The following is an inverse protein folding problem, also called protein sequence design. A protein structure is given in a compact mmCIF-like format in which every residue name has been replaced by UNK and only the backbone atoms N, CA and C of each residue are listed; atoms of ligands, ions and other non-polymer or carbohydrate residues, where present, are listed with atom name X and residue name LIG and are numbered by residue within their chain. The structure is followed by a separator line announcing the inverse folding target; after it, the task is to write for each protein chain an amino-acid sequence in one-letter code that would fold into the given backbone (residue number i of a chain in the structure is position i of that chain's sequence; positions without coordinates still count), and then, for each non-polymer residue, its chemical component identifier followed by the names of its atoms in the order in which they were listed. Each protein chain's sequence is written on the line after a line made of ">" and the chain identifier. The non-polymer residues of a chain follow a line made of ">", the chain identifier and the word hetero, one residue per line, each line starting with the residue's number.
data_IF_552831334173
#
_entry.id   IF_552831334173
#
_cell.length_a   1.000
_cell.length_b   1.000
_cell.length_c   1.000
_cell.angle_alpha   90.00
_cell.angle_beta   90.00
_cell.angle_gamma   90.00
#
_symmetry.space_group_name_H-M   'P 1'
#
loop_
_entity.id
_entity.type
_entity.pdbx_description
1 polymer ?
#
# COMPACT_ATOMS: atom_id res chain seq x y z
N UNK A 1 42.96 19.45 30.79
CA UNK A 1 41.99 21.09 30.20
C UNK A 1 40.99 20.68 29.03
N UNK A 2 40.20 21.35 29.11
CA UNK A 2 39.27 21.44 27.43
C UNK A 2 39.95 22.17 26.50
N UNK A 3 40.19 21.69 25.62
CA UNK A 3 40.73 22.95 24.41
C UNK A 3 39.91 23.98 24.26
N UNK A 4 40.42 25.35 24.27
CA UNK A 4 39.42 26.39 23.99
C UNK A 4 39.05 26.33 22.40
N UNK A 5 37.69 26.25 22.53
CA UNK A 5 37.31 26.36 21.24
C UNK A 5 37.30 27.68 20.44
N UNK A 6 37.64 27.83 19.47
CA UNK A 6 38.08 29.16 18.15
C UNK A 6 36.55 29.93 18.72
N UNK A 7 36.30 31.21 18.69
CA UNK A 7 35.55 31.85 18.61
C UNK A 7 34.39 32.13 17.60
N UNK A 8 35.20 31.99 16.04
CA UNK A 8 34.54 31.49 14.92
C UNK A 8 33.75 30.43 15.18
N UNK A 9 34.07 29.36 15.63
CA UNK A 9 33.06 27.81 15.75
C UNK A 9 32.34 27.94 16.96
N UNK A 10 32.45 28.55 17.61
CA UNK A 10 31.01 29.08 19.01
C UNK A 10 30.37 29.94 18.14
N UNK A 11 30.68 30.86 17.21
CA UNK A 11 29.53 31.56 16.83
C UNK A 11 28.86 30.85 15.69
N UNK A 12 29.41 29.87 14.47
CA UNK A 12 28.92 28.71 13.86
C UNK A 12 27.97 27.97 14.84
N UNK A 13 28.55 27.71 15.82
CA UNK A 13 27.53 26.82 16.87
C UNK A 13 25.90 27.34 17.35
N UNK A 14 26.61 28.42 17.72
CA UNK A 14 24.91 29.45 18.21
C UNK A 14 24.00 29.59 16.76
N UNK A 15 25.07 29.75 15.84
CA UNK A 15 24.33 30.65 14.52
C UNK A 15 23.32 29.07 13.88
N UNK A 16 23.90 27.97 13.99
CA UNK A 16 23.46 26.83 13.98
C UNK A 16 22.12 26.33 15.57
N UNK A 17 22.37 26.50 16.02
CA UNK A 17 21.71 25.83 16.98
C UNK A 17 20.26 27.09 16.88
N UNK A 18 20.09 28.26 16.68
CA UNK A 18 19.50 29.34 16.36
C UNK A 18 18.49 28.77 15.11
N UNK A 19 19.56 28.52 13.68
CA UNK A 19 18.41 28.13 12.41
C UNK A 19 18.30 26.42 12.80
N UNK A 20 18.40 25.69 13.95
CA UNK A 20 17.38 24.68 14.11
C UNK A 20 16.35 24.57 14.46
N UNK A 21 16.45 25.85 15.58
CA UNK A 21 15.01 26.60 16.49
C UNK A 21 14.31 26.89 15.55
N UNK A 22 15.10 27.80 14.35
CA UNK A 22 13.86 29.09 13.82
C UNK A 22 13.15 27.37 12.71
N UNK A 23 14.34 26.83 12.66
CA UNK A 23 13.36 25.74 11.03
C UNK A 23 12.27 25.18 11.96
N UNK A 24 12.41 24.45 13.35
CA UNK A 24 11.07 23.70 13.95
C UNK A 24 10.09 24.99 14.33
N UNK A 25 10.22 26.04 14.60
CA UNK A 25 9.37 26.44 14.87
C UNK A 25 8.62 26.64 13.78
N UNK A 26 9.22 27.14 12.60
CA UNK A 26 8.76 27.37 10.86
C UNK A 26 7.63 25.75 10.86
N UNK A 27 8.55 25.16 11.16
CA UNK A 27 7.58 23.56 11.24
C UNK A 27 6.31 23.27 11.95
N UNK A 28 6.84 23.62 12.86
CA UNK A 28 5.57 23.49 14.13
C UNK A 28 3.40 24.55 13.74
N UNK A 29 4.24 25.99 13.48
CA UNK A 29 3.39 27.17 13.12
C UNK A 29 3.55 27.39 11.58
N UNK A 30 2.08 27.47 11.27
CA UNK A 30 1.94 27.54 9.84
C UNK A 30 2.15 29.16 9.64
N UNK A 31 3.34 29.49 8.73
CA UNK A 31 3.40 30.81 8.55
C UNK A 31 2.49 30.94 7.32
N UNK A 32 1.87 32.23 7.21
CA UNK A 32 1.47 32.90 6.07
C UNK A 32 2.14 32.90 4.24
N UNK A 33 1.99 32.53 3.62
CA UNK A 33 3.01 32.63 2.28
C UNK A 33 4.05 31.27 2.21
N UNK A 34 4.57 30.33 3.24
CA UNK A 34 5.49 29.40 3.32
C UNK A 34 4.30 27.95 3.00
N UNK A 35 3.16 28.11 3.62
CA UNK A 35 2.06 27.21 3.32
C UNK A 35 1.63 26.61 2.00
N UNK A 36 2.02 27.49 0.90
CA UNK A 36 2.36 27.50 -0.57
C UNK A 36 3.14 26.61 -0.78
N UNK A 37 3.93 25.81 -0.41
CA UNK A 37 5.28 25.42 -0.64
C UNK A 37 5.33 23.81 -0.50
N UNK A 38 5.00 23.56 -1.46
CA UNK A 38 4.66 22.08 -1.23
C UNK A 38 5.20 20.86 -0.20
N UNK A 39 6.28 21.19 -0.24
CA UNK A 39 7.98 20.22 1.03
C UNK A 39 7.44 20.61 2.22
N UNK A 40 6.70 22.00 2.28
CA UNK A 40 6.23 22.44 3.77
C UNK A 40 5.04 22.29 4.30
N UNK A 41 3.85 22.60 3.42
CA UNK A 41 2.28 21.99 3.63
C UNK A 41 2.13 20.66 3.79
N UNK A 42 3.13 19.29 3.91
CA UNK A 42 2.39 18.14 4.07
C UNK A 42 2.78 18.20 5.53
N UNK A 43 3.23 19.63 6.51
CA UNK A 43 4.05 19.68 8.12
C UNK A 43 2.26 19.96 8.51
N UNK A 44 1.59 20.55 8.26
CA UNK A 44 0.05 21.62 8.78
C UNK A 44 -1.40 20.63 7.91
N UNK A 45 -2.15 20.66 8.87
CA UNK A 45 -3.28 20.50 8.49
C UNK A 45 -3.88 18.94 8.50
N UNK A 46 -3.16 18.45 9.25
CA UNK A 46 -3.02 16.81 9.17
C UNK A 46 -4.23 16.10 10.55
N UNK A 47 -4.70 17.19 11.29
CA UNK A 47 -5.43 16.98 12.81
C UNK A 47 -6.92 17.28 11.93
N UNK A 48 -6.52 18.33 10.99
CA UNK A 48 -8.00 19.13 10.78
C UNK A 48 -8.80 17.84 9.25
N UNK A 49 -7.80 17.64 8.55
CA UNK A 49 -8.26 16.84 7.56
C UNK A 49 -8.83 15.21 8.43
N UNK A 50 -7.97 14.87 9.52
CA UNK A 50 -8.29 13.78 10.07
C UNK A 50 -9.72 13.77 10.96
N UNK A 51 -10.10 14.94 11.41
CA UNK A 51 -11.49 15.26 11.83
C UNK A 51 -12.51 15.15 10.92
N UNK A 52 -12.32 15.81 9.71
CA UNK A 52 -13.19 16.73 8.62
C UNK A 52 -13.56 14.69 8.17
N UNK A 53 -12.60 13.95 7.47
CA UNK A 53 -12.77 12.70 7.66
C UNK A 53 -13.83 11.90 8.93
N UNK A 54 -13.51 12.13 9.64
CA UNK A 54 -14.34 11.43 10.66
C UNK A 54 -15.60 11.84 10.61
N UNK A 55 -15.66 13.44 10.45
CA UNK A 55 -17.11 14.01 10.76
C UNK A 55 -18.09 13.95 9.28
N UNK A 56 -17.00 13.10 8.57
CA UNK A 56 -18.16 12.53 7.52
C UNK A 56 -18.54 11.22 7.55
N UNK A 57 -17.66 9.95 7.99
CA UNK A 57 -18.13 8.89 8.54
C UNK A 57 -18.42 8.21 9.54
N UNK A 58 -18.18 9.10 10.64
CA UNK A 58 -18.81 8.90 12.22
C UNK A 58 -17.63 8.12 12.43
N UNK A 59 -18.13 7.05 13.20
CA UNK A 59 -17.68 5.89 13.97
C UNK A 59 -17.60 4.76 12.81
N UNK A 60 -17.50 5.01 11.54
CA UNK A 60 -17.47 3.45 10.57
C UNK A 60 -15.86 3.65 10.45
N UNK A 61 -15.22 2.39 9.51
CA UNK A 61 -13.96 1.75 9.26
C UNK A 61 -13.62 2.58 8.04
N UNK A 62 -12.57 3.55 8.23
CA UNK A 62 -11.60 3.90 7.00
C UNK A 62 -10.63 3.03 6.61
N UNK A 63 -10.81 2.88 5.24
CA UNK A 63 -9.60 2.63 4.26
C UNK A 63 -9.30 3.65 3.31
N UNK A 64 -7.55 3.61 3.55
CA UNK A 64 -6.52 4.66 2.18
C UNK A 64 -5.89 3.81 1.70
N UNK A 65 -5.87 4.64 0.12
CA UNK A 65 -4.75 3.37 -0.32
C UNK A 65 -3.31 4.21 -0.23
N UNK A 66 -1.96 3.84 0.28
CA UNK A 66 -0.89 4.19 0.41
C UNK A 66 -0.61 5.18 1.16
N UNK A 67 -1.45 5.72 2.30
CA UNK A 67 -1.03 7.18 3.23
C UNK A 67 -1.27 6.68 4.63
N UNK A 68 -0.48 5.61 5.29
CA UNK A 68 0.11 5.57 6.46
C UNK A 68 0.07 6.24 7.38
N UNK A 69 0.46 7.52 6.79
CA UNK A 69 0.55 8.55 7.98
C UNK A 69 -0.41 8.97 7.67
N UNK A 70 -1.20 9.35 7.16
CA UNK A 70 -2.69 10.17 7.10
C UNK A 70 -3.39 9.59 8.58
N UNK A 71 -3.32 7.53 7.58
CA UNK A 71 -4.24 6.98 8.80
C UNK A 71 -3.27 6.77 9.88
N UNK A 72 -2.31 6.79 10.32
CA UNK A 72 -2.04 7.03 11.78
C UNK A 72 -2.07 7.53 12.38
N UNK A 73 -2.22 9.49 11.67
CA UNK A 73 -2.67 10.18 12.40
C UNK A 73 -4.62 10.18 12.48
N UNK A 74 -5.11 10.14 11.44
CA UNK A 74 -6.79 9.97 11.60
C UNK A 74 -7.12 8.77 13.22
N UNK A 75 -5.89 7.47 13.30
CA UNK A 75 -6.04 7.18 14.23
C UNK A 75 -5.74 7.77 15.59
N UNK A 76 -5.20 8.08 15.36
CA UNK A 76 -4.46 9.40 17.05
C UNK A 76 -5.28 10.34 17.03
N UNK A 77 -5.71 11.58 16.50
CA UNK A 77 -5.92 12.39 16.44
C UNK A 77 -7.74 12.02 17.17
N UNK A 78 -8.38 11.09 16.49
CA UNK A 78 -9.95 10.38 16.62
C UNK A 78 -9.82 9.55 17.71
N UNK A 79 -8.46 8.94 18.51
CA UNK A 79 -8.90 8.11 19.94
C UNK A 79 -9.12 6.80 19.20
N UNK A 80 -8.83 6.22 17.54
CA UNK A 80 -9.92 4.96 17.12
C UNK A 80 -8.89 4.26 16.77
N UNK A 81 -8.98 3.02 16.48
CA UNK A 81 -8.26 2.19 15.76
C UNK A 81 -8.89 1.78 14.25
N UNK A 82 -10.11 2.01 13.88
CA UNK A 82 -10.96 1.52 12.68
C UNK A 82 -10.09 2.05 11.44
N UNK A 83 -9.12 2.83 11.32
CA UNK A 83 -8.39 3.67 10.26
C UNK A 83 -7.40 2.09 9.85
N UNK A 84 -7.55 1.67 8.71
CA UNK A 84 -6.58 1.13 7.89
C UNK A 84 -5.46 1.66 6.80
N UNK A 85 -4.59 1.35 6.63
CA UNK A 85 -3.78 1.96 5.45
C UNK A 85 -3.64 0.65 4.68
N UNK A 86 -4.10 0.69 3.19
CA UNK A 86 -3.94 -0.11 2.26
C UNK A 86 -3.07 -0.53 1.44
N UNK A 87 -1.93 -1.43 1.50
CA UNK A 87 -0.96 -0.72 0.93
C UNK A 87 -0.57 -1.53 -0.91
N UNK A 88 -0.84 -0.23 -1.85
CA UNK A 88 -0.41 -1.16 -2.84
C UNK A 88 0.18 -2.33 -3.14
N UNK A 89 0.83 -2.96 -4.51
CA UNK A 89 1.88 -3.57 -4.84
C UNK A 89 3.13 -2.86 -5.04
N UNK A 90 3.05 -1.80 -5.68
CA UNK A 90 4.23 -0.44 -5.77
C UNK A 90 4.66 -0.09 -4.12
N UNK A 91 4.10 -0.11 -3.26
CA UNK A 91 4.61 0.37 -1.99
C UNK A 91 5.51 -0.34 -1.38
N UNK A 92 6.08 0.07 -0.65
CA UNK A 92 7.30 -0.52 1.20
C UNK A 92 5.72 -0.98 1.83
N UNK A 93 6.22 -2.08 2.51
CA UNK A 93 4.99 -2.53 3.65
C UNK A 93 5.20 -2.08 4.65
N UNK A 94 4.40 -1.59 5.67
CA UNK A 94 4.06 -0.48 6.52
C UNK A 94 3.55 -1.45 7.22
N UNK A 95 3.37 -0.74 8.83
CA UNK A 95 3.00 -1.62 10.45
C UNK A 95 1.43 -2.24 9.77
N UNK A 96 0.76 -1.74 9.64
CA UNK A 96 -1.03 -2.43 8.74
C UNK A 96 -0.48 -3.18 7.52
N UNK A 97 0.57 -3.88 7.42
CA UNK A 97 0.54 -4.86 6.75
C UNK A 97 1.12 -6.09 8.10
N UNK A 98 1.74 -5.80 9.22
CA UNK A 98 1.60 -6.85 9.74
C UNK A 98 1.01 -6.95 11.30
N UNK A 99 0.62 -5.67 11.86
CA UNK A 99 -0.42 -5.69 12.59
C UNK A 99 -2.16 -6.28 12.42
N UNK A 100 -2.77 -6.73 13.63
CA UNK A 100 -4.10 -7.39 13.45
C UNK A 100 -5.21 -6.52 13.05
N UNK A 101 -4.55 -5.41 12.52
CA UNK A 101 -5.88 -4.06 12.06
C UNK A 101 -6.70 -4.65 11.12
N UNK A 102 -5.60 -5.28 10.28
CA UNK A 102 -6.92 -6.06 8.79
C UNK A 102 -7.74 -7.06 9.50
N UNK A 103 -7.14 -7.82 10.20
CA UNK A 103 -8.04 -9.18 10.52
C UNK A 103 -9.37 -8.56 11.28
N UNK A 104 -9.31 -7.18 12.02
CA UNK A 104 -10.98 -6.61 12.20
C UNK A 104 -11.85 -5.64 11.24
N UNK A 105 -11.14 -5.97 10.10
CA UNK A 105 -11.72 -4.66 8.55
C UNK A 105 -11.98 -6.18 8.20
N UNK A 106 -11.64 -7.17 7.97
CA UNK A 106 -12.36 -7.86 7.02
C UNK A 106 -13.82 -8.72 7.36
N UNK A 107 -14.68 -8.63 6.15
CA UNK A 107 -15.93 -9.07 5.94
C UNK A 107 -16.86 -7.94 6.71
N UNK A 108 -16.11 -6.79 7.35
CA UNK A 108 -17.17 -5.54 7.48
C UNK A 108 -17.27 -4.75 6.72
N UNK A 109 -18.54 -4.05 6.88
CA UNK A 109 -18.28 -2.81 6.36
C UNK A 109 -17.12 -1.77 6.70
N UNK A 110 -16.98 -0.62 5.14
CA UNK A 110 -15.72 0.13 5.75
C UNK A 110 -15.95 1.18 4.32
N UNK A 111 -15.69 2.44 5.02
CA UNK A 111 -15.31 3.90 3.37
C UNK A 111 -14.07 3.49 2.99
N UNK A 112 -14.22 3.25 1.69
CA UNK A 112 -13.00 3.70 0.98
C UNK A 112 -12.33 4.83 0.77
N UNK A 113 -11.12 5.55 0.92
CA UNK A 113 -11.33 6.73 0.43
C UNK A 113 -10.08 7.04 -0.26
N UNK A 114 -10.59 7.98 -1.04
CA UNK A 114 -9.12 8.31 -2.13
C UNK A 114 -9.53 9.62 -2.84
N UNK A 115 -7.72 10.47 -3.27
CA UNK A 115 -8.34 11.24 -3.55
C UNK A 115 -8.52 11.49 -5.17
N UNK A 116 -8.61 10.35 -5.61
CA UNK A 116 -8.96 9.73 -6.91
C UNK A 116 -10.57 9.26 -7.31
N UNK A 117 -10.92 9.36 -7.90
CA UNK A 117 -12.23 8.73 -7.99
C UNK A 117 -12.46 7.40 -8.42
N UNK A 118 -12.75 6.01 -7.86
CA UNK A 118 -13.16 5.07 -7.97
C UNK A 118 -13.86 4.48 -9.13
N UNK A 119 -13.89 3.73 -10.12
CA UNK A 119 -14.48 3.23 -11.24
C UNK A 119 -16.17 4.03 -11.07
N UNK A 120 -16.38 4.61 -12.28
CA UNK A 120 -17.67 5.12 -12.26
C UNK A 120 -19.04 4.45 -12.14
N UNK A 121 -18.87 3.00 -12.21
CA UNK A 121 -19.71 2.12 -11.98
C UNK A 121 -19.78 1.69 -10.21
N UNK A 122 -19.00 2.67 -9.16
CA UNK A 122 -19.06 2.50 -7.51
C UNK A 122 -19.95 3.60 -7.12
N UNK A 123 -20.85 3.61 -6.41
CA UNK A 123 -21.52 4.31 -5.69
C UNK A 123 -20.27 5.21 -4.89
N UNK A 124 -20.35 6.97 -4.93
CA UNK A 124 -19.24 7.63 -4.26
C UNK A 124 -19.69 8.36 -3.85
N UNK A 125 -20.07 9.15 -3.13
CA UNK A 125 -19.83 10.35 -2.43
C UNK A 125 -18.50 11.53 -2.20
N UNK A 126 -18.05 12.96 -2.12
CA UNK A 126 -17.14 12.93 -1.75
C UNK A 126 -17.53 14.31 -0.84
N UNK A 127 -16.53 13.99 -0.29
CA UNK A 127 -15.92 15.33 1.05
C UNK A 127 -14.91 16.22 0.69
N UNK A 128 -15.22 18.17 0.68
CA UNK A 128 -14.10 18.88 0.68
C UNK A 128 -13.42 19.05 1.88
N UNK A 129 -12.29 18.80 1.75
CA UNK A 129 -11.04 18.93 2.96
C UNK A 129 -10.10 19.79 2.80
N UNK A 130 -9.28 20.36 3.71
CA UNK A 130 -8.12 21.12 3.55
C UNK A 130 -7.10 20.59 2.48
N UNK A 131 -7.08 19.43 2.04
CA UNK A 131 -6.31 18.72 1.29
C UNK A 131 -7.07 18.75 0.03
N UNK A 132 -7.88 19.16 -0.45
CA UNK A 132 -9.09 18.98 -1.85
C UNK A 132 -9.89 17.83 -1.40
N UNK A 133 -10.30 17.79 -2.72
CA UNK A 133 -12.03 16.71 -2.66
C UNK A 133 -11.65 15.14 -2.19
N UNK A 134 -12.11 15.00 -1.69
CA UNK A 134 -12.03 13.15 -1.27
C UNK A 134 -13.08 12.46 -1.69
N UNK A 135 -12.81 11.10 -2.23
CA UNK A 135 -13.81 10.54 -2.28
C UNK A 135 -14.18 9.35 -1.83
N UNK A 136 -15.15 9.37 -1.34
CA UNK A 136 -15.43 8.14 -0.12
C UNK A 136 -16.42 6.90 -1.05
N UNK A 137 -16.33 5.69 -1.06
CA UNK A 137 -16.64 4.17 -1.56
C UNK A 137 -16.91 3.84 -0.39
N UNK A 138 -18.78 3.70 -0.42
CA UNK A 138 -18.83 2.65 0.72
C UNK A 138 -18.33 1.23 0.13
N UNK A 139 -18.21 0.33 1.12
CA UNK A 139 -17.52 -1.10 1.28
C UNK A 139 -18.29 -2.04 2.19
N UNK A 140 -19.87 -2.78 1.08
CA UNK A 140 -20.80 -3.09 2.25
C UNK A 140 -20.01 -4.59 3.03
N UNK A 141 -18.83 -5.09 2.27
CA UNK A 141 -17.84 -6.32 2.99
C UNK A 141 -16.45 -6.51 2.44
N UNK A 142 -15.49 -5.76 3.33
CA UNK A 142 -14.23 -5.50 2.89
C UNK A 142 -13.47 -6.98 2.86
N UNK A 143 -13.09 -7.44 1.17
CA UNK A 143 -12.12 -8.17 0.93
C UNK A 143 -10.73 -8.17 0.57
N UNK A 144 -9.95 -8.39 1.65
CA UNK A 144 -8.58 -7.65 1.35
C UNK A 144 -7.81 -9.12 1.89
N UNK A 145 -6.61 -9.46 1.15
CA UNK A 145 -5.75 -10.56 1.33
C UNK A 145 -4.15 -10.10 1.39
N UNK A 146 -4.19 -8.72 2.17
CA UNK A 146 -2.40 -8.04 2.33
C UNK A 146 -1.97 -8.58 2.43
N UNK A 147 -1.96 -10.01 3.60
CA UNK A 147 -1.46 -10.78 4.53
C UNK A 147 -0.89 -12.23 3.98
N UNK A 148 -1.79 -12.83 2.85
CA UNK A 148 -1.62 -13.77 2.00
C UNK A 148 0.10 -13.77 1.52
N UNK A 149 0.97 -14.84 1.90
CA UNK A 149 2.41 -14.88 1.09
C UNK A 149 1.64 -16.07 0.69
N UNK A 150 2.49 -15.65 -1.18
CA UNK A 150 2.90 -16.41 -1.96
C UNK A 150 3.88 -16.52 -1.99
N UNK A 151 4.47 -17.99 -2.27
CA UNK A 151 6.31 -18.45 -2.16
C UNK A 151 6.12 -18.94 -4.34
N UNK A 152 7.25 -19.12 -4.41
CA UNK A 152 6.89 -19.93 -5.97
C UNK A 152 8.17 -20.67 -6.15
N UNK A 153 8.03 -22.02 -6.62
CA UNK A 153 9.28 -22.81 -7.06
C UNK A 153 8.84 -23.31 -8.51
N UNK A 154 10.00 -24.02 -8.98
CA UNK A 154 10.31 -23.80 -10.52
C UNK A 154 10.81 -22.61 -10.99
N UNK A 155 11.00 -21.34 -10.54
CA UNK A 155 11.40 -20.08 -11.47
C UNK A 155 12.94 -20.18 -11.64
N UNK A 156 13.63 -20.05 -12.55
CA UNK A 156 14.40 -19.92 -13.11
C UNK A 156 15.30 -18.45 -13.09
N UNK A 157 16.40 -18.44 -12.87
CA UNK A 157 17.11 -17.00 -12.32
C UNK A 157 17.38 -16.22 -13.98
N UNK A 158 17.61 -16.76 -14.95
CA UNK A 158 17.66 -16.39 -16.33
C UNK A 158 16.72 -17.59 -17.01
N UNK A 159 16.17 -16.50 -18.06
CA UNK A 159 14.90 -16.73 -18.97
C UNK A 159 15.20 -16.38 -20.21
N UNK A 160 14.40 -16.76 -21.49
CA UNK A 160 14.66 -15.99 -23.03
C UNK A 160 13.20 -15.17 -22.80
N UNK A 161 13.80 -14.40 -23.51
CA UNK A 161 13.00 -12.81 -23.86
C UNK A 161 11.31 -13.52 -24.42
N UNK A 162 10.32 -13.13 -23.83
CA UNK A 162 9.13 -13.84 -24.55
C UNK A 162 8.39 -15.06 -24.28
N UNK A 163 9.11 -15.76 -23.73
CA UNK A 163 8.99 -17.16 -23.14
C UNK A 163 8.43 -17.34 -21.74
N UNK A 164 7.78 -18.64 -22.05
CA UNK A 164 6.98 -19.04 -21.07
C UNK A 164 7.27 -19.78 -20.21
N UNK A 165 7.17 -19.53 -18.85
CA UNK A 165 7.86 -20.42 -17.89
C UNK A 165 6.61 -20.99 -16.89
N UNK A 166 6.85 -22.39 -16.79
CA UNK A 166 6.17 -23.09 -15.69
C UNK A 166 6.77 -22.86 -14.43
N UNK A 167 5.62 -22.37 -13.04
CA UNK A 167 5.95 -22.33 -11.71
C UNK A 167 4.74 -22.88 -11.27
N UNK A 168 5.05 -23.49 -9.64
CA UNK A 168 4.59 -23.76 -8.78
C UNK A 168 4.19 -22.66 -7.52
N UNK A 169 3.26 -22.10 -7.56
CA UNK A 169 2.75 -21.18 -6.59
C UNK A 169 2.45 -21.74 -5.22
N UNK A 170 2.93 -21.67 -4.15
CA UNK A 170 2.39 -22.03 -2.86
C UNK A 170 1.66 -20.94 -1.96
N UNK A 171 0.33 -20.54 -1.30
CA UNK A 171 -0.56 -19.70 -0.89
C UNK A 171 -0.88 -20.01 0.18
N UNK A 172 -0.40 -19.09 1.31
CA UNK A 172 -0.47 -19.53 2.79
C UNK A 172 -1.31 -18.47 3.48
N UNK A 173 -2.68 -18.82 4.05
CA UNK A 173 -3.62 -18.14 4.72
C UNK A 173 -3.38 -17.85 6.43
N UNK A 174 -2.39 -16.40 6.21
CA UNK A 174 -2.36 -16.42 7.80
C UNK A 174 -3.63 -15.96 8.73
N UNK A 175 -4.73 -15.89 7.88
CA UNK A 175 -6.43 -15.36 8.63
C UNK A 175 -6.77 -16.62 9.29
N UNK A 176 -7.87 -16.39 10.59
CA UNK A 176 -8.29 -17.02 11.48
C UNK A 176 -9.74 -17.51 11.07
N UNK A 177 -9.75 -17.17 9.26
CA UNK A 177 -11.35 -17.45 8.52
C UNK A 177 -10.20 -18.17 7.41
N UNK A 178 -11.25 -18.89 6.83
CA UNK A 178 -11.28 -19.31 5.57
C UNK A 178 -11.34 -18.33 4.37
N UNK A 179 -10.10 -17.97 3.53
CA UNK A 179 -10.29 -17.43 2.18
C UNK A 179 -10.66 -18.19 0.92
N UNK A 180 -11.42 -17.12 -0.10
CA UNK A 180 -11.55 -18.32 -1.00
C UNK A 180 -11.46 -16.97 -1.95
N UNK A 181 -10.92 -17.81 -3.05
CA UNK A 181 -10.84 -16.91 -4.75
C UNK A 181 -12.05 -16.91 -5.81
N UNK A 182 -13.44 -17.37 -5.26
CA UNK A 182 -13.98 -17.25 -6.06
C UNK A 182 -14.52 -15.75 -6.21
N UNK A 183 -15.17 -15.61 -7.62
CA UNK A 183 -16.13 -14.70 -7.99
C UNK A 183 -17.07 -14.08 -8.03
N UNK A 184 -18.18 -15.34 -7.10
CA UNK A 184 -19.56 -15.35 -7.41
C UNK A 184 -20.04 -14.15 -6.32
N UNK A 185 -19.15 -13.74 -5.44
CA UNK A 185 -20.03 -12.51 -4.58
C UNK A 185 -19.44 -10.87 -5.44
N UNK A 186 -19.68 -10.02 -4.99
CA UNK A 186 -19.51 -8.48 -5.60
C UNK A 186 -18.18 -8.37 -5.90
N UNK A 187 -17.61 -8.15 -4.39
CA UNK A 187 -16.07 -7.85 -4.85
C UNK A 187 -14.88 -9.34 -5.32
N UNK A 188 -14.65 -8.58 -6.81
CA UNK A 188 -13.74 -9.72 -7.30
C UNK A 188 -12.64 -10.44 -6.94
N UNK A 189 -11.70 -10.95 -7.08
CA UNK A 189 -10.79 -11.46 -6.36
C UNK A 189 -9.66 -11.43 -7.47
N UNK A 190 -8.17 -11.69 -7.78
CA UNK A 190 -7.63 -11.62 -9.32
C UNK A 190 -5.85 -12.24 -8.31
N UNK A 191 -5.33 -13.06 -8.61
CA UNK A 191 -3.83 -13.50 -8.32
C UNK A 191 -3.01 -12.93 -10.00
N UNK A 192 -2.57 -11.66 -9.44
CA UNK A 192 -1.82 -11.30 -10.96
C UNK A 192 0.12 -11.61 -10.59
N UNK A 193 0.67 -11.22 -11.51
CA UNK A 193 2.21 -11.37 -11.49
C UNK A 193 2.53 -10.39 -12.60
N UNK A 194 3.66 -9.46 -11.51
CA UNK A 194 4.38 -8.47 -12.43
C UNK A 194 5.55 -8.34 -12.40
N UNK A 195 6.19 -7.84 -13.66
CA UNK A 195 7.51 -7.46 -13.65
C UNK A 195 7.74 -5.85 -13.34
N UNK A 196 9.16 -5.91 -12.75
CA UNK A 196 9.16 -4.27 -12.02
C UNK A 196 10.78 -4.48 -12.16
N UNK A 197 11.40 -3.24 -12.98
CA UNK A 197 12.69 -2.66 -12.87
C UNK A 197 13.23 -2.10 -11.70
N UNK A 198 12.16 -0.78 -11.27
CA UNK A 198 12.75 0.29 -10.35
C UNK A 198 11.84 -0.05 -9.14
N UNK A 199 12.21 0.76 -8.10
CA UNK A 199 11.27 0.44 -6.54
C UNK A 199 9.89 0.81 -7.11
N UNK A 200 9.29 2.20 -7.81
CA UNK A 200 8.29 2.64 -7.89
C UNK A 200 8.15 2.43 -9.46
N UNK A 201 8.23 1.72 -9.87
CA UNK A 201 7.87 1.04 -10.91
C UNK A 201 6.16 0.02 -10.65
N UNK A 202 5.38 1.07 -11.88
CA UNK A 202 4.15 0.47 -11.58
C UNK A 202 4.14 -0.61 -12.14
N UNK A 203 4.55 -1.25 -12.87
CA UNK A 203 5.24 -2.35 -13.80
C UNK A 203 3.51 -2.63 -14.15
N UNK A 204 3.57 -4.04 -15.48
CA UNK A 204 2.56 -4.53 -16.15
C UNK A 204 2.41 -5.88 -15.43
N UNK A 205 1.29 -5.79 -14.64
CA UNK A 205 -0.11 -6.66 -13.80
C UNK A 205 -0.58 -7.56 -14.91
N UNK A 206 -0.51 -8.73 -15.29
CA UNK A 206 -1.80 -9.74 -15.32
C UNK A 206 -2.11 -10.72 -14.65
N UNK A 207 -3.35 -11.09 -14.55
CA UNK A 207 -3.63 -12.28 -14.09
C UNK A 207 -3.24 -13.74 -14.57
N UNK A 208 -2.83 -14.75 -13.43
CA UNK A 208 -1.79 -15.91 -13.94
C UNK A 208 -3.11 -16.39 -14.64
N UNK A 209 -2.80 -17.40 -15.35
CA UNK A 209 -3.65 -18.52 -16.24
C UNK A 209 -3.75 -19.58 -14.96
N UNK A 210 -5.19 -19.95 -15.48
CA UNK A 210 -5.13 -21.19 -14.58
C UNK A 210 -6.93 -21.13 -13.88
N UNK A 211 -7.54 -22.41 -13.47
CA UNK A 211 -8.35 -22.46 -12.24
C UNK A 211 -8.06 -22.21 -10.96
N UNK A 212 -7.85 -21.46 -10.30
CA UNK A 212 -7.94 -20.99 -8.96
C UNK A 212 -9.10 -20.53 -7.93
N UNK A 213 -10.11 -20.57 -9.06
CA UNK A 213 -11.27 -19.63 -8.79
C UNK A 213 -12.13 -20.32 -8.09
N UNK A 214 -11.75 -21.76 -8.01
CA UNK A 214 -12.49 -22.65 -6.68
C UNK A 214 -11.51 -22.83 -5.56
N UNK A 215 -10.71 -22.55 -5.64
CA UNK A 215 -9.76 -22.45 -4.19
C UNK A 215 -10.00 -21.67 -2.79
N UNK A 216 -10.26 -22.60 -2.23
CA UNK A 216 -10.39 -22.23 -0.65
C UNK A 216 -9.38 -22.46 0.75
N UNK A 217 -8.82 -21.88 1.20
CA UNK A 217 -7.63 -22.04 2.17
C UNK A 217 -7.97 -21.95 3.29
N UNK A 218 -8.17 -23.35 4.04
CA UNK A 218 -8.85 -22.95 5.12
C UNK A 218 -7.48 -22.04 6.48
N UNK A 219 -8.25 -21.51 7.67
CA UNK A 219 -7.08 -20.79 8.63
C UNK A 219 -5.81 -21.15 8.67
N UNK A 220 -4.76 -20.99 9.00
CA UNK A 220 -3.52 -21.19 9.00
C UNK A 220 -2.94 -22.08 7.38
N UNK A 221 -3.87 -22.27 7.18
CA UNK A 221 -3.78 -23.51 5.81
C UNK A 221 -2.52 -22.75 4.28
N UNK A 222 -2.45 -23.58 3.76
CA UNK A 222 -1.72 -23.64 2.42
C UNK A 222 -2.43 -24.37 1.57
N UNK A 223 -1.75 -23.75 -0.13
CA UNK A 223 -2.87 -24.05 -0.91
C UNK A 223 -1.26 -24.00 -2.39
N UNK A 224 -1.65 -25.12 -3.26
CA UNK A 224 -1.10 -24.90 -4.28
C UNK A 224 -1.52 -25.27 -5.70
N UNK A 225 -0.76 -23.98 -6.73
CA UNK A 225 -1.45 -23.53 -7.87
C UNK A 225 -0.30 -23.99 -8.92
N UNK A 226 -0.27 -24.09 -9.69
CA UNK A 226 0.48 -24.58 -10.69
C UNK A 226 0.08 -23.46 -11.66
N UNK A 227 0.90 -22.64 -12.43
CA UNK A 227 0.48 -22.04 -13.74
C UNK A 227 2.01 -21.79 -14.59
N UNK A 228 1.22 -21.01 -15.96
CA UNK A 228 2.52 -20.41 -16.63
C UNK A 228 2.49 -19.13 -17.19
N UNK A 229 3.89 -18.56 -16.60
CA UNK A 229 3.89 -17.23 -16.84
C UNK A 229 4.54 -16.44 -18.07
N UNK A 230 4.56 -16.08 -18.57
CA UNK A 230 4.86 -15.06 -20.00
C UNK A 230 6.12 -13.48 -19.70
N UNK A 231 7.09 -14.41 -19.58
CA UNK A 231 8.17 -13.27 -19.83
C UNK A 231 8.30 -12.28 -20.33
N UNK A 232 9.12 -11.01 -19.71
CA UNK A 232 9.31 -9.81 -20.67
C UNK A 232 9.93 -9.98 -22.10
N UNK A 233 9.27 -9.56 -23.20
CA UNK A 233 10.25 -9.17 -24.35
C UNK A 233 11.47 -8.53 -24.31
N UNK A 234 11.22 -7.59 -23.67
CA UNK A 234 12.59 -6.78 -23.84
C UNK A 234 13.80 -7.50 -22.66
N UNK A 235 15.27 -7.76 -23.33
CA UNK A 235 16.23 -8.32 -22.22
C UNK A 235 16.54 -6.96 -20.97
N UNK A 236 16.43 -7.69 -20.10
CA UNK A 236 17.09 -6.82 -18.70
C UNK A 236 16.79 -7.67 -17.59
N UNK A 237 17.19 -6.73 -16.48
CA UNK A 237 17.38 -7.71 -15.14
C UNK A 237 15.61 -7.11 -14.34
N UNK A 238 15.00 -7.75 -14.08
CA UNK A 238 13.24 -7.68 -13.70
C UNK A 238 13.29 -8.08 -11.92
N UNK A 239 12.18 -7.96 -11.82
CA UNK A 239 11.58 -8.28 -10.24
C UNK A 239 10.20 -8.73 -10.55
N UNK A 240 10.41 -9.91 -10.41
CA UNK A 240 8.61 -10.37 -10.35
C UNK A 240 8.17 -10.61 -8.74
N UNK A 241 7.04 -10.10 -9.24
CA UNK A 241 5.96 -9.66 -7.83
C UNK A 241 4.71 -10.65 -8.33
N UNK A 242 4.22 -11.40 -7.33
CA UNK A 242 2.80 -11.81 -7.07
C UNK A 242 1.90 -10.54 -6.05
N UNK A 243 0.57 -10.62 -6.84
CA UNK A 243 0.02 -9.32 -5.83
C UNK A 243 -1.69 -10.44 -6.34
N UNK A 244 -2.38 -10.18 -4.98
CA UNK A 244 -3.92 -10.74 -5.26
C UNK A 244 -4.25 -9.21 -4.58
N UNK A 245 -5.38 -9.10 -5.69
CA UNK A 245 -6.19 -7.85 -5.95
C UNK A 245 -7.47 -8.29 -5.77
N UNK A 246 -8.00 -7.36 -4.88
CA UNK A 246 -9.39 -7.36 -4.84
C UNK A 246 -9.98 -6.17 -4.84
N UNK A 247 -11.57 -5.80 -5.66
CA UNK A 247 -11.90 -5.18 -6.37
C UNK A 247 -12.72 -3.94 -4.98
N UNK A 248 -12.57 -2.51 -4.43
CA UNK A 248 -11.77 -2.28 -5.54
C UNK A 248 -10.40 -1.57 -5.02
N UNK A 249 -10.13 -2.43 -4.23
CA UNK A 249 -8.25 -1.85 -3.98
C UNK A 249 -7.25 -2.55 -5.71
N UNK A 250 -6.33 -1.63 -5.24
CA UNK A 250 -5.69 -1.98 -6.45
C UNK A 250 -4.07 -3.20 -5.96
N UNK A 251 -4.86 -4.06 -5.32
CA UNK A 251 -3.80 -5.43 -5.49
C UNK A 251 -2.38 -4.97 -4.62
N UNK A 252 -2.09 -6.10 -3.37
CA UNK A 252 -0.82 -5.55 -2.32
C UNK A 252 -0.11 -6.69 -2.66
N UNK A 253 0.81 -6.35 -2.12
CA UNK A 253 2.23 -7.12 -2.58
C UNK A 253 2.42 -8.39 -1.94
N UNK A 254 2.03 -9.59 -2.06
CA UNK A 254 1.83 -11.00 -1.71
C UNK A 254 3.12 -11.72 -1.56
N UNK A 255 4.28 -11.24 -2.69
CA UNK A 255 5.82 -12.24 -2.87
C UNK A 255 6.34 -11.29 -2.09
N UNK A 256 7.68 -12.18 -2.44
CA UNK A 256 8.94 -11.55 -2.21
C UNK A 256 9.14 -10.67 -3.86
N UNK A 257 10.00 -9.83 -3.66
CA UNK A 257 10.43 -9.22 -5.11
C UNK A 257 11.43 -10.42 -5.57
N UNK A 258 11.26 -11.13 -6.74
CA UNK A 258 11.82 -12.11 -6.81
C UNK A 258 12.91 -11.88 -8.22
N UNK A 259 14.17 -11.69 -7.84
CA UNK A 259 14.98 -11.29 -8.86
C UNK A 259 15.21 -12.32 -10.48
N UNK A 260 15.41 -11.84 -11.59
CA UNK A 260 15.19 -13.08 -12.31
C UNK A 260 16.01 -12.23 -13.53
N UNK A 261 16.72 -12.67 -14.42
CA UNK A 261 17.55 -12.22 -15.67
C UNK A 261 16.81 -12.54 -17.39
N UNK A 262 16.24 -11.56 -18.12
CA UNK A 262 15.33 -12.03 -19.18
C UNK A 262 17.34 -11.63 -19.92
N UNK A 263 17.36 -12.70 -20.77
CA UNK A 263 17.85 -12.86 -22.21
C UNK A 263 17.45 -12.84 -23.05
N UNK A 264 18.53 -11.52 -24.24
CA UNK A 264 18.08 -11.79 -25.60
C UNK A 264 18.05 -13.65 -26.35
N UNK A 265 17.03 -13.69 -27.29
CA UNK A 265 16.88 -15.08 -27.91
C UNK A 265 18.31 -15.01 -29.09
#
# INVERSE_FOLDING_TARGET
>A
QLPRLPLWLKRLFYANIALIVLTRVILIFPVPGLSKIKGLKQFWGKETFAKQIHGAIGDERLIMDNGFQDISNYNFVNQTLKGFSYNARTYRKTQYDYWPIEDSLRNQPAYFASFKRHNETLQQDSIETNRGRLYLTPIDSVRTYQKVAISVKGMAKRVGAGTLQRVDLELHNPYQDTISFSNAGKWKCFIEYGFTQQIYDLGDFREIPGDYRHLRIPPGGTAAISTTLRMPEIPDDYRLVFSIRTTPFTGSRNSKKIPLTILAN
#
